data_IF_782336324716
#
_entry.id   IF_782336324716
#
_cell.length_a   1.000
_cell.length_b   1.000
_cell.length_c   1.000
_cell.angle_alpha   90.00
_cell.angle_beta   90.00
_cell.angle_gamma   90.00
#
_symmetry.space_group_name_H-M   'P 1'
#
loop_
_entity.id
_entity.type
_entity.pdbx_description
1 polymer ?
#
# COMPACT_ATOMS: atom_id res chain seq x y z
N UNK A 1 42.90 2.97 7.68
CA UNK A 1 42.33 3.21 9.05
C UNK A 1 41.61 4.82 8.79
N UNK A 2 40.52 4.84 8.43
CA UNK A 2 40.16 6.72 8.33
C UNK A 2 38.82 6.09 9.54
N UNK A 3 39.37 6.58 10.60
CA UNK A 3 38.16 6.66 11.91
C UNK A 3 37.09 7.56 11.23
N UNK A 4 35.86 6.69 10.89
CA UNK A 4 34.86 7.24 10.84
C UNK A 4 34.20 8.41 11.78
N UNK A 5 34.16 9.58 11.36
CA UNK A 5 33.23 10.43 12.24
C UNK A 5 32.15 9.81 12.66
N UNK A 6 31.83 9.85 14.10
CA UNK A 6 30.63 9.47 14.82
C UNK A 6 29.33 10.80 14.80
N UNK A 7 29.35 10.64 13.67
CA UNK A 7 28.00 11.55 12.94
C UNK A 7 26.87 11.15 14.22
N UNK A 8 26.22 12.09 15.20
CA UNK A 8 25.21 11.07 15.79
C UNK A 8 24.12 10.21 15.29
N UNK A 9 24.61 9.38 16.05
CA UNK A 9 24.30 7.73 15.10
C UNK A 9 22.63 7.94 15.99
N UNK A 10 21.36 8.24 14.98
CA UNK A 10 20.09 8.11 15.51
C UNK A 10 19.89 6.49 16.57
N UNK A 11 19.35 7.04 17.56
CA UNK A 11 19.30 5.68 18.18
C UNK A 11 18.00 4.72 17.45
N UNK A 12 18.01 3.49 18.04
CA UNK A 12 17.39 2.33 17.25
C UNK A 12 16.17 2.47 17.52
N UNK A 13 15.59 2.60 19.20
CA UNK A 13 14.25 3.42 18.75
C UNK A 13 13.71 4.69 18.64
N UNK A 14 14.16 5.63 18.32
CA UNK A 14 14.08 6.33 17.91
C UNK A 14 14.05 6.89 16.08
N UNK A 15 15.11 6.02 15.42
CA UNK A 15 14.78 5.35 13.92
C UNK A 15 13.64 4.91 13.74
N UNK A 16 13.02 3.84 14.38
CA UNK A 16 12.18 3.04 14.65
C UNK A 16 10.59 4.03 14.14
N UNK A 17 10.64 4.72 15.68
CA UNK A 17 9.46 6.07 15.53
C UNK A 17 9.74 6.90 14.15
N UNK A 18 10.57 7.40 13.89
CA UNK A 18 10.54 8.04 12.73
C UNK A 18 10.21 7.64 11.27
N UNK A 19 10.61 6.71 11.28
CA UNK A 19 10.37 5.75 10.19
C UNK A 19 8.98 5.28 10.20
N UNK A 20 8.28 4.96 11.47
CA UNK A 20 7.14 4.92 11.58
C UNK A 20 5.88 5.83 10.86
N UNK A 21 6.44 7.16 11.60
CA UNK A 21 5.84 8.53 11.61
C UNK A 21 5.98 8.90 10.73
N UNK A 22 6.86 9.00 9.57
CA UNK A 22 7.00 8.83 8.30
C UNK A 22 6.35 8.23 7.43
N UNK A 23 6.18 6.62 7.51
CA UNK A 23 4.81 5.61 6.73
C UNK A 23 3.48 5.94 7.42
N UNK A 24 3.22 6.44 8.30
CA UNK A 24 1.77 7.09 8.64
C UNK A 24 1.70 8.51 8.00
N UNK A 25 2.52 9.35 7.46
CA UNK A 25 1.70 10.60 6.51
C UNK A 25 1.11 9.98 5.47
N UNK A 26 1.34 9.18 4.54
CA UNK A 26 0.66 8.28 3.98
C UNK A 26 -0.85 8.03 4.04
N UNK A 27 -0.96 7.29 5.49
CA UNK A 27 -2.02 6.46 5.61
C UNK A 27 -3.06 7.38 6.06
N UNK A 28 -2.68 8.47 6.98
CA UNK A 28 -3.63 9.24 7.75
C UNK A 28 -3.99 10.53 6.68
N UNK A 29 -3.26 10.55 5.52
CA UNK A 29 -3.79 11.44 4.40
C UNK A 29 -4.65 10.84 3.60
N UNK A 30 -5.02 9.76 3.73
CA UNK A 30 -6.20 8.73 3.13
C UNK A 30 -7.51 8.39 4.01
N UNK A 31 -7.31 8.07 5.01
CA UNK A 31 -8.19 7.43 5.95
C UNK A 31 -8.92 8.38 6.92
N UNK A 32 -8.01 9.54 7.30
CA UNK A 32 -8.56 10.68 8.62
C UNK A 32 -9.62 11.43 7.18
N UNK A 33 -9.51 11.56 5.89
CA UNK A 33 -10.17 12.48 5.32
C UNK A 33 -12.07 11.76 4.97
N UNK A 34 -11.99 10.26 5.02
CA UNK A 34 -13.26 9.51 5.23
C UNK A 34 -14.46 10.43 5.82
N UNK A 35 -14.45 10.54 6.56
CA UNK A 35 -15.64 11.21 7.42
C UNK A 35 -16.44 13.05 6.91
N UNK A 36 -15.48 13.47 6.31
CA UNK A 36 -15.28 14.60 5.60
C UNK A 36 -16.01 14.57 3.90
N UNK A 37 -16.00 13.19 3.44
CA UNK A 37 -16.32 13.62 1.97
C UNK A 37 -17.74 14.46 1.73
N UNK A 38 -19.02 14.04 2.76
CA UNK A 38 -20.54 14.43 2.38
C UNK A 38 -19.86 16.14 3.04
N UNK A 39 -19.41 16.34 3.58
CA UNK A 39 -19.59 17.90 3.98
C UNK A 39 -18.56 18.79 2.73
N UNK A 40 -17.43 17.90 2.46
CA UNK A 40 -16.85 18.75 1.42
C UNK A 40 -17.65 18.64 -0.14
N UNK A 41 -18.00 17.58 -0.25
CA UNK A 41 -18.96 17.53 -1.50
C UNK A 41 -20.14 18.67 -1.76
N UNK A 42 -20.60 18.87 -0.36
CA UNK A 42 -22.07 20.06 0.01
C UNK A 42 -21.43 21.13 0.01
N UNK A 43 -20.12 21.28 0.67
CA UNK A 43 -19.35 22.67 0.63
C UNK A 43 -18.90 23.05 -0.71
N UNK A 44 -18.30 22.71 -0.97
CA UNK A 44 -17.78 22.63 -2.98
C UNK A 44 -18.71 22.95 -3.70
N UNK A 45 -20.00 22.43 -3.55
CA UNK A 45 -21.04 22.56 -4.07
C UNK A 45 -21.04 21.18 -5.63
N UNK A 46 -20.76 20.29 -5.22
CA UNK A 46 -20.39 19.09 -6.46
C UNK A 46 -21.69 18.24 -6.63
N UNK A 47 -21.84 18.43 -7.92
CA UNK A 47 -23.50 18.41 -8.13
C UNK A 47 -23.75 17.19 -8.16
N UNK A 48 -22.53 15.71 -8.36
CA UNK A 48 -22.87 14.43 -7.91
C UNK A 48 -22.27 14.06 -6.89
N UNK A 49 -22.84 13.53 -5.27
CA UNK A 49 -22.16 13.57 -4.38
C UNK A 49 -20.83 12.31 -4.34
N UNK A 50 -21.24 11.20 -5.48
CA UNK A 50 -20.22 10.17 -5.88
C UNK A 50 -19.26 10.47 -6.48
N UNK A 51 -19.14 11.82 -6.44
CA UNK A 51 -17.60 12.44 -7.02
C UNK A 51 -16.59 12.74 -5.40
N UNK A 52 -17.27 13.14 -4.42
CA UNK A 52 -16.53 12.51 -3.30
C UNK A 52 -15.20 11.72 -2.71
N UNK A 53 -15.15 10.63 -3.74
CA UNK A 53 -14.52 9.48 -4.21
C UNK A 53 -13.43 10.02 -4.92
N UNK A 54 -13.55 10.70 -5.65
CA UNK A 54 -12.23 11.68 -6.68
C UNK A 54 -11.51 12.13 -5.75
N UNK A 55 -11.46 12.35 -4.64
CA UNK A 55 -10.64 12.97 -3.60
C UNK A 55 -9.66 12.09 -2.99
N UNK A 56 -9.74 11.01 -3.13
CA UNK A 56 -8.99 9.84 -2.53
C UNK A 56 -8.32 9.15 -3.80
N UNK A 57 -9.33 8.92 -4.88
CA UNK A 57 -8.63 8.66 -6.38
C UNK A 57 -7.66 9.73 -6.78
N UNK A 58 -7.75 10.63 -7.11
CA UNK A 58 -6.73 12.05 -7.03
C UNK A 58 -5.42 11.83 -6.26
N UNK A 59 -5.71 11.76 -4.89
CA UNK A 59 -4.16 11.46 -4.02
C UNK A 59 -3.53 9.87 -4.49
N UNK A 60 -4.39 8.65 -4.62
CA UNK A 60 -3.97 7.33 -4.81
C UNK A 60 -3.43 7.43 -6.28
N UNK A 61 -4.00 7.89 -7.30
CA UNK A 61 -3.19 8.02 -8.73
C UNK A 61 -1.86 9.11 -8.60
N UNK A 62 -1.50 10.28 -7.77
CA UNK A 62 -0.27 11.13 -7.79
C UNK A 62 0.57 9.72 -7.07
N UNK A 63 -0.13 9.03 -5.73
CA UNK A 63 0.97 8.36 -4.98
C UNK A 63 1.32 6.96 -5.92
N UNK A 64 0.36 6.62 -6.98
CA UNK A 64 1.11 5.36 -7.66
C UNK A 64 2.16 6.06 -8.81
N UNK A 65 1.93 6.83 -9.14
CA UNK A 65 2.85 7.90 -10.25
C UNK A 65 4.00 8.15 -9.58
N UNK A 66 4.02 8.70 -8.30
CA UNK A 66 5.13 8.95 -7.59
C UNK A 66 5.89 7.53 -7.44
N UNK A 67 5.24 6.78 -7.22
CA UNK A 67 6.05 5.20 -6.72
C UNK A 67 7.14 4.99 -7.94
N UNK A 68 7.15 5.71 -8.83
CA UNK A 68 7.94 5.58 -10.05
C UNK A 68 9.06 6.43 -9.85
N UNK A 69 9.26 7.54 -9.73
CA UNK A 69 9.96 8.43 -9.67
C UNK A 69 11.21 8.37 -7.67
N UNK A 70 10.46 8.24 -6.72
CA UNK A 70 11.04 8.63 -5.99
C UNK A 70 11.85 7.70 -5.60
N UNK A 71 11.76 6.48 -5.74
CA UNK A 71 13.21 5.16 -5.85
C UNK A 71 14.30 5.80 -6.28
N UNK A 72 14.22 6.09 -7.32
CA UNK A 72 14.90 6.33 -8.61
C UNK A 72 15.68 7.57 -8.34
N UNK A 73 15.26 8.37 -7.79
CA UNK A 73 15.83 9.84 -7.41
C UNK A 73 16.59 9.56 -6.17
N UNK A 74 16.17 9.12 -5.49
CA UNK A 74 16.76 8.54 -4.05
C UNK A 74 18.36 7.53 -3.96
N UNK A 75 18.17 6.86 -5.37
CA UNK A 75 19.73 5.93 -5.83
C UNK A 75 20.21 7.40 -5.96
N UNK A 76 20.17 7.92 -6.70
CA UNK A 76 20.87 8.93 -7.65
C UNK A 76 21.33 9.92 -6.56
N UNK A 77 20.05 11.05 -5.94
CA UNK A 77 20.57 12.12 -5.01
C UNK A 77 20.87 11.59 -3.75
N UNK A 78 21.00 10.96 -3.56
CA UNK A 78 21.22 10.60 -1.89
C UNK A 78 19.20 10.04 -0.87
N UNK A 79 19.56 9.34 0.06
CA UNK A 79 17.87 8.97 0.65
C UNK A 79 17.31 10.33 1.11
N UNK A 80 18.07 11.01 2.20
CA UNK A 80 18.12 12.33 3.06
C UNK A 80 17.45 13.04 2.18
N UNK A 81 18.37 14.05 1.66
CA UNK A 81 17.40 15.12 0.93
C UNK A 81 16.25 15.04 -0.38
N UNK A 82 15.95 13.30 -0.58
CA UNK A 82 14.86 13.20 -1.31
C UNK A 82 13.98 13.08 -0.85
N UNK A 83 13.56 12.45 0.48
CA UNK A 83 12.34 11.94 1.74
C UNK A 83 12.53 13.50 1.98
N UNK A 84 13.18 14.22 2.19
CA UNK A 84 13.20 16.04 3.17
C UNK A 84 12.42 16.81 2.10
N UNK A 85 12.86 16.60 1.17
CA UNK A 85 12.01 17.12 -0.34
C UNK A 85 10.79 16.34 -0.67
N UNK A 86 10.17 15.23 -0.36
CA UNK A 86 9.19 15.04 -0.68
C UNK A 86 8.37 15.48 0.44
N UNK A 87 8.66 15.18 1.31
CA UNK A 87 7.88 15.62 2.81
C UNK A 87 7.55 17.14 2.60
N UNK A 88 8.44 18.20 2.22
CA UNK A 88 8.40 19.42 2.18
C UNK A 88 7.23 19.41 1.11
N UNK A 89 7.68 18.98 -0.45
CA UNK A 89 6.28 18.84 -1.18
C UNK A 89 4.52 18.62 -0.29
N UNK A 90 4.88 17.49 0.26
CA UNK A 90 3.92 17.22 1.04
C UNK A 90 3.28 18.02 1.63
N UNK A 91 4.00 18.89 2.73
CA UNK A 91 3.59 19.66 3.73
C UNK A 91 2.87 21.36 2.03
N UNK A 92 3.62 21.40 1.01
CA UNK A 92 2.36 22.47 0.66
C UNK A 92 1.42 22.11 0.05
N UNK A 93 1.89 20.98 -0.47
CA UNK A 93 0.01 20.35 -1.23
C UNK A 93 -0.75 20.15 -0.26
N UNK A 94 -0.45 19.63 1.27
CA UNK A 94 -1.58 19.69 2.12
C UNK A 94 -1.97 21.45 2.16
N UNK A 95 -1.18 22.37 2.28
CA UNK A 95 -1.78 23.58 2.72
C UNK A 95 -2.46 24.21 1.40
N UNK A 96 -2.30 23.66 0.22
CA UNK A 96 -3.16 23.81 -1.09
C UNK A 96 -4.38 23.14 -1.16
N UNK A 97 -4.69 21.88 -0.50
CA UNK A 97 -5.57 21.49 -0.76
C UNK A 97 -6.84 22.15 0.61
N UNK A 98 -6.28 22.56 1.87
CA UNK A 98 -6.86 23.32 2.95
C UNK A 98 -7.40 24.23 2.03
N UNK A 99 -6.67 25.51 1.14
CA UNK A 99 -7.06 26.63 0.72
C UNK A 99 -7.73 26.80 -0.80
N UNK A 100 -7.75 25.36 -1.25
CA UNK A 100 -8.72 25.41 -2.25
C UNK A 100 -10.12 25.68 -1.76
N UNK A 101 -10.79 26.90 -3.25
CA UNK A 101 -12.03 27.02 -3.39
C UNK A 101 -12.55 26.42 -4.19
N UNK A 102 -12.08 25.61 -4.81
CA UNK A 102 -13.09 24.92 -5.96
C UNK A 102 -12.82 22.90 -6.06
N UNK A 103 -13.74 22.44 -6.21
CA UNK A 103 -13.12 21.00 -6.04
C UNK A 103 -12.08 20.57 -6.80
N UNK A 104 -12.15 21.17 -8.22
CA UNK A 104 -11.52 20.68 -9.26
C UNK A 104 -9.95 20.82 -8.91
N UNK A 105 -9.82 22.26 -8.03
CA UNK A 105 -8.32 22.99 -7.29
C UNK A 105 -8.00 22.16 -6.37
N UNK A 106 -8.92 21.36 -5.44
CA UNK A 106 -9.07 20.13 -4.77
C UNK A 106 -8.50 18.70 -5.50
N UNK A 107 -9.08 18.62 -6.17
CA UNK A 107 -8.50 17.15 -6.72
C UNK A 107 -6.96 17.51 -7.53
N UNK A 108 -6.51 18.88 -8.05
CA UNK A 108 -5.19 18.77 -8.37
C UNK A 108 -4.39 18.93 -7.45
N UNK A 109 -4.86 19.24 -6.23
CA UNK A 109 -3.21 19.71 -5.02
C UNK A 109 -3.57 18.08 -4.31
N UNK A 110 -4.35 17.32 -4.47
CA UNK A 110 -4.72 15.69 -4.09
C UNK A 110 -3.73 15.43 -5.08
N UNK A 111 -3.99 15.28 -5.56
CA UNK A 111 -3.15 14.29 -7.06
C UNK A 111 -1.24 14.72 -6.12
N UNK A 112 -0.89 16.57 -6.65
CA UNK A 112 0.26 16.50 -6.02
C UNK A 112 0.43 15.70 -4.75
N UNK A 113 -0.49 16.17 -3.87
CA UNK A 113 -0.34 15.49 -2.54
C UNK A 113 0.28 14.55 -2.01
N UNK A 114 -0.53 13.33 -3.40
CA UNK A 114 -0.28 11.62 -3.39
C UNK A 114 0.83 11.37 -4.14
N UNK A 115 1.32 12.41 -4.91
CA UNK A 115 2.91 12.38 -5.90
C UNK A 115 3.75 12.98 -4.93
N UNK A 116 3.40 13.65 -3.80
CA UNK A 116 4.79 14.01 -2.84
C UNK A 116 4.72 12.70 -1.51
N UNK A 117 3.67 12.34 -1.21
CA UNK A 117 3.36 11.38 -0.52
C UNK A 117 4.42 10.04 -0.72
N UNK A 118 4.63 9.68 -1.96
CA UNK A 118 5.40 8.09 -2.36
C UNK A 118 6.54 8.54 -2.31
N UNK A 119 7.30 9.85 -1.58
CA UNK A 119 8.57 9.82 -0.90
C UNK A 119 8.53 8.69 0.51
N UNK A 120 7.74 8.11 0.84
CA UNK A 120 7.76 7.63 1.98
C UNK A 120 8.34 6.09 1.64
N UNK A 121 8.05 5.95 0.49
CA UNK A 121 8.80 4.31 -0.20
C UNK A 121 10.32 4.54 0.20
N UNK A 122 11.13 5.75 0.06
CA UNK A 122 12.49 5.77 0.01
C UNK A 122 13.15 5.33 1.65
N UNK A 123 11.96 5.67 2.94
CA UNK A 123 12.48 5.30 4.49
C UNK A 123 12.57 3.71 3.95
N UNK A 124 11.75 2.53 3.31
CA UNK A 124 12.21 1.52 3.02
C UNK A 124 13.82 0.75 2.96
N UNK A 125 14.49 2.04 1.55
CA UNK A 125 15.86 1.99 1.20
C UNK A 125 16.38 2.63 2.55
N UNK A 126 16.34 3.28 3.27
CA UNK A 126 17.05 3.65 4.42
C UNK A 126 17.35 2.93 5.37
N UNK A 127 16.13 2.16 5.79
CA UNK A 127 15.91 0.84 6.61
C UNK A 127 16.91 -0.36 6.32
N UNK A 128 17.33 -0.69 4.98
CA UNK A 128 17.89 -1.39 4.20
C UNK A 128 19.71 -1.14 4.30
N UNK A 129 19.73 0.39 3.90
CA UNK A 129 21.18 0.81 4.37
C UNK A 129 21.60 0.94 5.42
N UNK A 130 20.62 1.07 6.69
CA UNK A 130 20.95 0.69 8.48
C UNK A 130 20.91 -0.44 8.71
N UNK A 131 20.58 -1.23 8.33
CA UNK A 131 20.00 -2.54 9.24
C UNK A 131 20.27 -3.80 7.74
N UNK A 132 20.48 -4.62 8.59
CA UNK A 132 21.06 -6.19 7.58
C UNK A 132 20.15 -7.14 8.63
N UNK A 133 20.01 -8.41 7.95
CA UNK A 133 19.66 -9.35 8.11
C UNK A 133 18.44 -9.11 9.69
N UNK A 134 18.94 -9.76 10.87
CA UNK A 134 17.67 -10.13 11.78
C UNK A 134 16.61 -8.20 12.78
N UNK A 135 18.08 -7.26 12.50
CA UNK A 135 17.81 -6.07 12.64
C UNK A 135 16.73 -5.34 11.99
N UNK A 136 17.28 -5.81 10.75
CA UNK A 136 16.38 -5.02 9.30
C UNK A 136 15.13 -5.20 9.50
N UNK A 137 14.64 -6.88 9.57
CA UNK A 137 13.35 -7.90 10.02
C UNK A 137 12.68 -6.70 11.21
N UNK A 138 13.52 -6.67 12.34
CA UNK A 138 12.61 -6.14 13.30
C UNK A 138 12.48 -4.78 12.85
N UNK A 139 13.16 -4.01 12.44
CA UNK A 139 12.93 -2.62 12.32
C UNK A 139 11.59 -2.70 11.50
N UNK A 140 11.36 -3.71 10.35
CA UNK A 140 10.65 -3.73 9.62
C UNK A 140 9.05 -3.80 10.12
N UNK A 141 9.11 -4.98 10.72
CA UNK A 141 7.94 -5.75 11.47
C UNK A 141 7.29 -4.61 12.72
N UNK A 142 8.56 -3.54 13.32
CA UNK A 142 7.69 -2.43 14.45
C UNK A 142 7.60 -1.44 13.58
N UNK A 143 7.98 -1.86 12.53
CA UNK A 143 7.38 0.04 11.56
C UNK A 143 5.86 -0.52 11.38
N UNK A 144 5.80 -1.19 10.76
CA UNK A 144 4.44 -2.12 10.04
C UNK A 144 3.25 -2.41 11.07
N UNK A 145 3.68 -2.52 12.25
CA UNK A 145 2.75 -2.92 13.39
C UNK A 145 2.32 -1.26 13.59
N UNK A 146 2.89 -0.10 13.81
CA UNK A 146 2.70 1.42 14.05
C UNK A 146 1.48 1.70 12.72
N UNK A 147 2.15 1.15 11.41
CA UNK A 147 1.60 1.48 9.88
C UNK A 147 -0.21 1.05 10.23
N UNK A 148 -0.11 -0.32 10.75
CA UNK A 148 -1.24 -0.97 10.77
C UNK A 148 -2.21 -0.27 11.99
N UNK A 149 -1.73 0.53 12.50
CA UNK A 149 -2.46 1.35 13.33
C UNK A 149 -3.02 2.45 13.23
N UNK A 150 -2.48 3.29 12.27
CA UNK A 150 -3.03 4.42 11.63
C UNK A 150 -4.48 4.39 10.32
N UNK A 151 -5.20 3.30 9.70
CA UNK A 151 -6.18 3.14 9.68
C UNK A 151 -7.34 2.81 10.78
N UNK A 152 -6.88 2.30 11.87
CA UNK A 152 -7.95 2.26 13.21
C UNK A 152 -8.12 3.70 13.40
N UNK A 153 -7.50 4.62 13.94
CA UNK A 153 -7.13 5.76 14.50
C UNK A 153 -7.52 6.84 13.37
N UNK A 154 -6.99 7.01 12.46
CA UNK A 154 -7.27 7.90 11.18
C UNK A 154 -8.80 8.42 11.21
N UNK A 155 -9.68 7.53 11.12
CA UNK A 155 -10.80 7.64 10.27
C UNK A 155 -11.64 8.83 11.85
N UNK A 156 -11.34 8.35 12.97
CA UNK A 156 -11.77 8.73 14.57
C UNK A 156 -11.09 10.23 14.49
N UNK A 157 -9.93 10.62 14.05
CA UNK A 157 -8.90 11.69 14.40
C UNK A 157 -9.61 13.00 13.08
N UNK A 158 -10.02 12.20 11.98
CA UNK A 158 -10.67 13.14 11.17
C UNK A 158 -12.00 13.49 11.38
N UNK A 159 -12.96 12.72 12.19
CA UNK A 159 -14.47 12.78 12.88
C UNK A 159 -13.88 13.82 13.95
N UNK A 160 -12.82 14.07 14.81
CA UNK A 160 -12.79 14.69 16.32
C UNK A 160 -12.53 16.00 15.50
N UNK A 161 -11.70 16.16 14.64
CA UNK A 161 -11.01 17.74 13.77
C UNK A 161 -12.73 18.25 13.32
N UNK A 162 -13.74 17.65 12.43
CA UNK A 162 -15.03 17.95 12.24
C UNK A 162 -15.76 18.48 13.31
N UNK A 163 -15.76 17.73 14.34
CA UNK A 163 -16.76 18.31 15.64
C UNK A 163 -16.15 19.86 16.19
N UNK A 164 -15.10 19.92 15.84
CA UNK A 164 -14.31 21.22 16.44
C UNK A 164 -14.08 22.44 15.19
N UNK A 165 -13.79 21.81 14.25
CA UNK A 165 -13.10 22.73 12.99
C UNK A 165 -13.96 22.41 11.51
N UNK A 166 -13.80 23.34 10.56
CA UNK A 166 -14.05 23.09 9.05
C UNK A 166 -13.20 22.07 8.82
N UNK A 167 -14.05 21.56 7.81
CA UNK A 167 -12.46 20.10 6.99
C UNK A 167 -11.43 20.46 6.35
N UNK A 168 -11.25 21.83 6.38
CA UNK A 168 -9.91 22.32 5.60
C UNK A 168 -8.94 22.30 6.73
N UNK A 169 -9.01 21.79 8.11
CA UNK A 169 -8.23 21.79 9.00
C UNK A 169 -7.42 20.25 8.86
N UNK A 170 -8.29 19.53 8.46
CA UNK A 170 -7.64 18.10 8.24
C UNK A 170 -6.05 18.33 7.79
N UNK A 171 -6.46 19.07 6.31
CA UNK A 171 -5.33 19.09 5.82
C UNK A 171 -3.94 19.93 6.21
N UNK A 172 -4.49 21.18 7.15
CA UNK A 172 -3.48 21.54 7.80
C UNK A 172 -2.89 20.46 9.19
N UNK A 173 -3.84 19.96 9.99
CA UNK A 173 -3.14 18.51 10.95
C UNK A 173 -2.41 17.79 9.96
N UNK A 174 -2.45 17.83 8.57
CA UNK A 174 -1.28 16.92 7.93
C UNK A 174 -0.29 17.66 7.42
N UNK A 175 -0.11 18.99 7.52
CA UNK A 175 0.76 19.84 7.08
C UNK A 175 1.37 19.98 8.14
N UNK A 176 1.09 19.56 9.51
CA UNK A 176 1.58 20.01 10.67
C UNK A 176 2.52 18.75 11.15
N UNK A 177 1.44 17.70 11.25
CA UNK A 177 2.20 16.39 11.21
C UNK A 177 3.63 15.86 10.27
N UNK A 178 3.23 16.15 9.35
CA UNK A 178 4.30 16.02 7.85
C UNK A 178 5.43 17.06 7.85
N UNK A 179 5.24 18.00 8.55
CA UNK A 179 6.26 18.93 8.67
C UNK A 179 7.35 19.05 10.43
N UNK A 180 6.59 18.25 11.85
CA UNK A 180 7.32 18.02 12.28
C UNK A 180 8.35 16.54 12.12
N UNK A 181 7.39 15.61 11.34
CA UNK A 181 8.39 14.70 10.87
C UNK A 181 9.53 14.72 9.69
N UNK A 182 9.00 16.28 8.98
CA UNK A 182 10.29 16.44 7.90
C UNK A 182 11.97 17.26 8.93
N UNK A 183 11.23 17.93 10.01
CA UNK A 183 11.83 18.57 10.65
C UNK A 183 12.88 17.98 11.97
N UNK A 184 12.12 16.80 12.32
CA UNK A 184 12.98 15.50 13.15
C UNK A 184 13.71 14.75 12.02
N UNK A 185 13.62 14.30 11.06
CA UNK A 185 14.20 13.95 9.91
C UNK A 185 15.59 14.67 9.27
N UNK A 186 14.95 16.16 9.11
CA UNK A 186 15.93 17.13 9.02
C UNK A 186 17.21 17.49 10.06
N UNK A 187 17.00 16.98 11.45
CA UNK A 187 17.66 16.93 12.62
C UNK A 187 18.42 15.78 12.64
N UNK A 188 17.64 14.73 12.55
CA UNK A 188 18.30 13.16 13.16
C UNK A 188 18.81 11.88 12.13
N UNK A 189 17.90 12.22 11.04
CA UNK A 189 18.16 11.72 9.94
C UNK A 189 19.76 11.79 9.40
N UNK A 190 20.81 11.11 9.50
CA UNK A 190 22.09 11.14 8.68
C UNK A 190 21.68 10.86 6.95
N UNK A 191 22.44 10.85 5.72
CA UNK A 191 22.35 10.42 4.84
C UNK A 191 22.95 9.28 4.68
N UNK A 192 22.19 8.06 4.38
CA UNK A 192 22.72 6.54 4.25
C UNK A 192 23.16 6.41 2.76
N UNK A 193 23.13 6.83 1.93
CA UNK A 193 23.31 6.44 0.27
C UNK A 193 24.86 6.65 0.29
N UNK A 194 26.11 6.30 0.35
CA UNK A 194 27.63 6.92 0.11
C UNK A 194 27.63 6.99 -1.34
N UNK A 195 27.92 8.15 -1.35
CA UNK A 195 28.68 9.00 -2.99
C UNK A 195 28.70 7.73 -3.91
N UNK A 196 29.68 6.60 -3.43
CA UNK A 196 29.84 5.96 -4.16
C UNK A 196 29.28 4.63 -5.13
N UNK A 197 28.24 4.42 -3.81
CA UNK A 197 26.63 3.71 -4.39
C UNK A 197 25.33 4.41 -5.10
N UNK A 198 25.69 5.49 -5.32
CA UNK A 198 24.93 6.53 -6.49
C UNK A 198 25.14 5.89 -7.72
N UNK A 199 23.75 5.64 -7.99
CA UNK A 199 23.78 4.68 -9.36
C UNK A 199 23.35 5.76 -10.85
N UNK A 200 24.38 5.55 -11.11
CA UNK A 200 23.82 6.21 -12.86
C UNK A 200 22.78 5.81 -13.65
N UNK A 201 21.26 6.11 -13.44
CA UNK A 201 19.84 5.56 -13.94
C UNK A 201 20.46 5.62 -15.49
N UNK A 202 20.63 5.01 -16.24
CA UNK A 202 20.79 4.90 -17.45
C UNK A 202 19.43 4.39 -18.00
N UNK A 203 18.83 5.73 -18.82
CA UNK A 203 17.33 4.35 -19.37
C UNK A 203 16.98 3.82 -19.88
N UNK A 204 18.45 3.05 -20.36
CA UNK A 204 18.50 1.47 -20.77
C UNK A 204 18.38 0.55 -20.16
N UNK A 205 18.90 0.99 -18.98
CA UNK A 205 19.07 -0.20 -17.88
C UNK A 205 17.14 0.05 -17.25
N UNK A 206 16.54 1.36 -16.93
CA UNK A 206 15.06 0.96 -16.20
C UNK A 206 14.68 0.79 -17.81
N UNK A 207 14.73 0.45 -18.99
CA UNK A 207 13.62 -0.01 -20.19
C UNK A 207 14.10 -1.56 -19.99
N UNK A 208 15.23 -2.04 -19.62
CA UNK A 208 15.16 -3.20 -19.64
C UNK A 208 15.30 -3.83 -18.66
N UNK A 209 15.21 -3.37 -17.28
CA UNK A 209 14.18 -3.64 -16.33
C UNK A 209 12.53 -4.30 -16.33
N UNK A 210 12.55 -2.95 -16.95
CA UNK A 210 10.81 -2.65 -17.12
C UNK A 210 10.45 -3.95 -18.02
N UNK A 211 11.20 -4.20 -19.17
CA UNK A 211 10.69 -5.05 -20.00
C UNK A 211 11.13 -6.87 -19.11
N UNK A 212 11.50 -6.88 -18.51
CA UNK A 212 11.71 -8.07 -18.14
C UNK A 212 10.57 -8.45 -16.76
N UNK A 213 10.38 -7.30 -16.25
CA UNK A 213 9.15 -7.36 -15.59
C UNK A 213 7.46 -7.77 -16.19
N UNK A 214 7.72 -6.74 -16.66
CA UNK A 214 6.44 -6.84 -17.79
C UNK A 214 5.98 -8.23 -18.51
N UNK A 215 7.64 -8.47 -19.18
CA UNK A 215 7.69 -10.02 -20.21
C UNK A 215 7.84 -11.15 -19.36
N UNK A 216 8.07 -11.09 -18.04
CA UNK A 216 7.70 -12.48 -16.85
C UNK A 216 6.29 -12.68 -16.70
N UNK A 217 5.76 -14.07 -16.69
CA UNK A 217 4.36 -14.51 -16.77
C UNK A 217 4.23 -14.17 -15.35
N UNK A 218 5.13 -14.87 -14.37
CA UNK A 218 4.46 -14.44 -12.69
C UNK A 218 4.45 -13.17 -12.15
N UNK A 219 5.34 -12.31 -12.72
CA UNK A 219 5.56 -10.80 -12.00
C UNK A 219 4.30 -10.14 -12.51
N UNK A 220 3.79 -10.57 -13.89
CA UNK A 220 2.94 -9.59 -14.30
C UNK A 220 1.58 -9.83 -14.40
N UNK A 221 1.43 -11.01 -13.79
CA UNK A 221 -0.27 -11.64 -13.81
C UNK A 221 -0.43 -11.21 -12.75
N UNK A 222 0.80 -11.64 -11.18
CA UNK A 222 0.23 -11.46 -9.90
C UNK A 222 0.18 -10.18 -9.45
N UNK A 223 0.99 -9.03 -10.57
CA UNK A 223 1.10 -7.73 -10.33
C UNK A 223 -0.73 -7.31 -10.94
N UNK A 224 -1.17 -7.92 -12.08
CA UNK A 224 -2.64 -7.09 -11.95
C UNK A 224 -3.34 -7.87 -11.42
N UNK A 225 -3.19 -9.23 -11.24
CA UNK A 225 -3.83 -9.79 -9.72
C UNK A 225 -4.46 -8.75 -8.63
N UNK A 226 -2.86 -8.40 -8.25
CA UNK A 226 -3.23 -7.49 -6.93
C UNK A 226 -3.86 -5.79 -7.64
N UNK A 227 -3.70 -5.91 -8.48
CA UNK A 227 -4.42 -4.43 -8.99
C UNK A 227 -5.54 -4.43 -9.14
N UNK A 228 -6.66 -5.50 -9.57
CA UNK A 228 -7.97 -5.61 -9.32
C UNK A 228 -8.36 -5.64 -8.12
N UNK A 229 -7.64 -6.57 -7.35
CA UNK A 229 -7.75 -6.84 -5.42
C UNK A 229 -7.27 -5.28 -4.86
N UNK A 230 -6.70 -4.34 -5.37
CA UNK A 230 -6.73 -3.03 -4.95
C UNK A 230 -7.63 -1.99 -5.08
N UNK A 231 -8.10 -2.40 -6.27
CA UNK A 231 -9.30 -1.86 -7.11
C UNK A 231 -10.44 -2.48 -5.48
N UNK A 232 -10.71 -3.17 -4.94
CA UNK A 232 -12.02 -3.70 -3.97
C UNK A 232 -11.49 -2.68 -3.12
N UNK A 233 -10.25 -2.68 -2.48
CA UNK A 233 -10.12 -2.10 -1.20
C UNK A 233 -10.36 -0.47 -1.25
N UNK A 234 -9.86 0.21 -3.05
CA UNK A 234 -10.27 1.49 -2.94
C UNK A 234 -11.79 1.70 -2.93
N UNK A 235 -12.84 0.76 -3.58
CA UNK A 235 -13.81 1.16 -3.38
C UNK A 235 -14.55 1.27 -2.71
N UNK A 236 -14.46 0.34 -1.50
CA UNK A 236 -14.72 0.27 -0.12
C UNK A 236 -14.37 1.53 0.69
N UNK A 237 -13.03 1.95 0.65
CA UNK A 237 -12.68 3.05 0.95
C UNK A 237 -13.54 4.69 0.46
N UNK A 238 -13.78 4.25 -0.66
CA UNK A 238 -14.88 5.48 -1.36
C UNK A 238 -15.93 6.01 -1.24
N UNK A 239 -16.69 4.29 -0.99
CA UNK A 239 -18.22 4.40 -0.75
C UNK A 239 -18.05 4.53 0.89
N UNK A 240 -17.92 4.49 1.62
CA UNK A 240 -17.92 3.87 2.94
C UNK A 240 -18.80 4.75 3.89
N UNK A 241 -17.98 6.20 4.02
CA UNK A 241 -18.94 7.13 4.17
C UNK A 241 -20.12 6.86 3.81
N UNK A 242 -20.36 7.57 2.58
CA UNK A 242 -22.23 7.34 1.96
C UNK A 242 -22.70 6.02 2.21
N UNK A 243 -22.01 4.91 2.59
CA UNK A 243 -23.01 3.48 3.15
C UNK A 243 -23.19 4.44 4.57
N UNK A 244 -22.74 4.39 5.23
CA UNK A 244 -23.00 4.43 6.73
C UNK A 244 -24.19 5.96 6.50
N UNK A 245 -23.69 7.28 6.06
CA UNK A 245 -24.27 8.23 5.97
C UNK A 245 -26.29 7.91 5.29
N UNK A 246 -26.14 7.12 3.75
CA UNK A 246 -26.96 6.91 3.04
C UNK A 246 -27.90 5.82 3.48
N UNK A 247 -27.20 4.59 3.56
CA UNK A 247 -27.84 3.36 3.72
C UNK A 247 -28.04 2.79 5.11
N UNK A 248 -27.26 3.00 6.13
CA UNK A 248 -27.39 2.94 7.50
C UNK A 248 -27.89 3.70 8.26
N UNK A 249 -27.72 5.45 7.77
CA UNK A 249 -28.18 6.36 8.47
C UNK A 249 -27.53 6.60 9.90
N UNK A 250 -26.40 5.94 9.82
CA UNK A 250 -25.60 5.89 11.21
C UNK A 250 -24.28 6.70 11.12
N UNK A 251 -23.60 7.80 9.70
CA UNK A 251 -22.38 8.10 10.06
C UNK A 251 -21.44 8.48 11.34
N UNK A 252 -21.55 8.24 12.90
CA UNK A 252 -20.97 8.34 13.12
C UNK A 252 -20.30 7.32 14.20
N UNK A 253 -20.87 6.09 13.26
CA UNK A 253 -20.47 4.64 13.79
C UNK A 253 -19.11 4.07 12.79
N UNK A 254 -19.60 4.91 11.13
CA UNK A 254 -18.38 4.44 10.45
C UNK A 254 -16.90 4.30 11.08
N UNK A 255 -16.33 5.13 11.63
CA UNK A 255 -14.73 5.18 12.01
C UNK A 255 -14.28 4.22 13.04
N UNK A 256 -15.62 3.61 13.87
CA UNK A 256 -15.29 2.33 14.52
C UNK A 256 -15.55 0.86 13.43
N UNK A 257 -16.26 1.15 12.85
CA UNK A 257 -16.45 -0.07 11.85
C UNK A 257 -15.73 -0.03 10.80
N UNK A 258 -15.07 0.77 10.42
CA UNK A 258 -14.02 0.62 9.33
C UNK A 258 -12.60 0.32 10.28
N UNK A 259 -12.42 0.87 11.72
CA UNK A 259 -11.11 0.34 12.26
C UNK A 259 -11.17 -0.91 12.76
N UNK A 260 -12.47 -1.59 12.75
CA UNK A 260 -13.07 -2.99 12.78
C UNK A 260 -12.50 -4.10 11.75
N UNK A 261 -12.61 -3.14 10.64
CA UNK A 261 -12.54 -4.18 9.32
C UNK A 261 -10.87 -4.22 9.03
N UNK A 262 -10.10 -2.83 9.54
CA UNK A 262 -8.54 -2.63 9.69
C UNK A 262 -7.81 -4.08 10.39
N UNK A 263 -8.66 -3.43 11.51
CA UNK A 263 -8.37 -4.80 12.53
C UNK A 263 -7.76 -6.47 12.03
N UNK A 264 -9.27 -6.76 11.17
CA UNK A 264 -9.11 -8.03 10.81
C UNK A 264 -8.19 -8.32 9.66
N UNK A 265 -8.27 -6.74 8.98
CA UNK A 265 -6.85 -7.32 7.83
C UNK A 265 -5.68 -7.30 8.38
N UNK A 266 -5.57 -6.80 9.67
CA UNK A 266 -3.89 -6.90 10.32
C UNK A 266 -3.79 -7.89 10.76
N UNK A 267 -5.16 -8.21 11.65
CA UNK A 267 -4.61 -10.01 12.31
C UNK A 267 -4.55 -10.94 11.00
N UNK A 268 -5.08 -11.05 9.84
CA UNK A 268 -5.29 -11.57 8.80
C UNK A 268 -3.34 -11.84 8.65
N UNK A 269 -2.67 -10.85 8.61
CA UNK A 269 -1.29 -10.14 8.10
C UNK A 269 -0.67 -10.58 8.81
N UNK A 270 -0.91 -10.38 10.16
CA UNK A 270 -0.10 -11.18 11.56
C UNK A 270 -0.27 -12.60 11.19
N UNK A 271 -1.49 -13.28 11.04
CA UNK A 271 -1.57 -15.00 10.81
C UNK A 271 -0.92 -15.29 9.48
N UNK A 272 -0.66 -14.85 8.65
CA UNK A 272 -0.02 -14.81 7.38
C UNK A 272 1.37 -14.97 7.60
N UNK A 273 2.16 -14.10 8.38
CA UNK A 273 3.26 -13.95 8.69
C UNK A 273 4.07 -15.29 9.51
N UNK A 274 2.95 -16.52 10.38
CA UNK A 274 2.80 -17.60 10.80
C UNK A 274 3.01 -18.64 10.26
N UNK A 275 1.79 -18.85 9.53
CA UNK A 275 2.06 -20.01 8.73
C UNK A 275 2.41 -20.04 7.33
N UNK A 276 3.09 -18.55 6.67
CA UNK A 276 3.28 -19.14 5.36
C UNK A 276 4.52 -19.63 5.17
N UNK A 277 5.33 -20.09 5.96
CA UNK A 277 6.66 -21.23 6.14
C UNK A 277 6.17 -22.25 6.16
N UNK A 278 5.21 -22.51 7.18
CA UNK A 278 4.90 -24.02 6.73
C UNK A 278 3.48 -24.38 6.02
N UNK A 279 2.63 -23.63 5.12
CA UNK A 279 1.82 -23.94 4.39
C UNK A 279 1.86 -23.33 2.69
N UNK A 280 3.25 -22.69 2.56
CA UNK A 280 3.36 -21.62 1.56
C UNK A 280 2.34 -21.01 0.76
N UNK A 281 3.03 -19.59 0.40
CA UNK A 281 2.31 -18.27 -0.57
C UNK A 281 1.11 -18.78 -1.10
N UNK A 282 1.47 -19.96 -2.12
CA UNK A 282 -0.24 -20.18 -3.05
C UNK A 282 -0.91 -20.98 -2.33
N UNK A 283 -0.94 -22.09 -1.53
CA UNK A 283 -1.99 -22.50 -0.38
C UNK A 283 -2.61 -21.53 -0.04
N UNK A 284 -2.27 -20.23 0.63
CA UNK A 284 -2.90 -19.26 1.67
C UNK A 284 -3.45 -18.48 0.52
N UNK A 285 -2.56 -17.60 -0.58
CA UNK A 285 -3.40 -16.79 -1.62
C UNK A 285 -4.66 -17.07 -2.37
N UNK A 286 -4.93 -18.36 -2.59
CA UNK A 286 -5.48 -19.13 -3.46
C UNK A 286 -6.74 -19.50 -2.43
N UNK A 287 -6.21 -19.92 -1.17
CA UNK A 287 -7.24 -20.17 -0.59
C UNK A 287 -8.09 -19.08 -0.20
N UNK A 288 -7.58 -18.30 0.40
CA UNK A 288 -8.07 -16.76 0.73
C UNK A 288 -8.86 -15.66 -0.37
N UNK A 289 -8.32 -16.12 -1.93
CA UNK A 289 -9.03 -15.72 -3.25
C UNK A 289 -10.55 -16.37 -3.08
N UNK A 290 -10.07 -17.43 -3.15
CA UNK A 290 -11.27 -18.47 -3.54
C UNK A 290 -12.79 -17.96 -2.07
N UNK A 291 -12.47 -17.96 -1.18
CA UNK A 291 -12.81 -17.28 -0.10
C UNK A 291 -13.61 -16.23 -0.19
N UNK A 292 -12.56 -15.25 -0.01
CA UNK A 292 -12.77 -13.45 -0.63
C UNK A 292 -14.21 -13.87 -1.73
N UNK A 293 -14.23 -14.47 -2.69
CA UNK A 293 -15.19 -14.35 -3.59
C UNK A 293 -16.15 -14.57 -3.44
N UNK A 294 -16.41 -16.21 -2.54
CA UNK A 294 -17.38 -16.33 -1.80
C UNK A 294 -18.23 -15.79 -1.13
N UNK A 295 -17.27 -15.12 -0.53
CA UNK A 295 -17.82 -14.12 0.93
C UNK A 295 -18.15 -13.07 0.60
N UNK A 296 -17.55 -12.13 -1.08
CA UNK A 296 -18.28 -11.08 -1.47
C UNK A 296 -19.61 -11.49 -2.42
N UNK A 297 -19.12 -12.54 -2.64
CA UNK A 297 -21.05 -13.31 -3.89
C UNK A 297 -21.88 -13.62 -2.42
N UNK A 298 -21.91 -14.41 -1.50
CA UNK A 298 -23.14 -14.12 -0.71
C UNK A 298 -22.92 -12.57 0.24
N UNK A 299 -22.21 -11.94 0.22
CA UNK A 299 -22.49 -10.26 0.56
C UNK A 299 -23.24 -9.84 -0.52
N UNK A 300 -23.23 -9.76 -1.91
CA UNK A 300 -24.12 -9.61 -3.00
C UNK A 300 -25.05 -9.81 -2.97
N UNK A 301 -25.64 -11.26 -2.83
CA UNK A 301 -27.06 -11.84 -2.78
C UNK A 301 -28.04 -11.42 -1.66
N UNK A 302 -27.06 -10.94 -0.21
CA UNK A 302 -27.75 -10.54 0.74
C UNK A 302 -28.12 -9.32 0.25
N UNK A 303 -27.23 -8.17 -0.46
CA UNK A 303 -27.80 -6.99 -0.29
C UNK A 303 -28.77 -6.92 -1.64
N UNK A 304 -28.84 -7.89 -2.84
CA UNK A 304 -29.90 -7.51 -3.65
C UNK A 304 -31.04 -7.79 -3.62
N UNK A 305 -30.89 -9.03 -2.29
CA UNK A 305 -32.59 -9.33 -1.82
C UNK A 305 -32.83 -8.10 -0.47
N UNK A 306 -32.11 -6.96 -0.27
CA UNK A 306 -32.56 -5.42 0.34
C UNK A 306 -32.58 -6.03 1.73
N UNK A 307 -31.81 -7.60 2.22
CA UNK A 307 -31.88 -8.13 3.38
C UNK A 307 -31.06 -7.64 4.45
N UNK A 308 -29.80 -6.47 3.92
CA UNK A 308 -28.33 -6.50 4.50
C UNK A 308 -28.85 -5.33 5.80
N UNK A 309 -28.82 -5.91 7.27
CA UNK A 309 -28.01 -5.39 8.11
C UNK A 309 -26.74 -4.55 8.24
N UNK A 310 -26.64 -3.22 9.07
CA UNK A 310 -25.23 -3.16 9.53
C UNK A 310 -24.47 -3.91 9.90
N UNK A 311 -24.77 -5.04 11.12
CA UNK A 311 -23.70 -5.99 11.55
C UNK A 311 -23.64 -6.97 10.84
N UNK A 312 -24.22 -7.46 9.58
CA UNK A 312 -24.05 -8.34 7.95
C UNK A 312 -23.48 -7.38 7.10
N UNK A 313 -23.29 -6.61 7.21
CA UNK A 313 -22.30 -5.67 6.51
C UNK A 313 -20.57 -5.90 7.13
N UNK A 314 -20.94 -5.60 8.08
CA UNK A 314 -19.53 -5.13 8.84
C UNK A 314 -18.84 -6.34 9.50
N UNK A 315 -19.45 -7.70 9.25
CA UNK A 315 -19.20 -8.94 9.26
C UNK A 315 -18.70 -9.74 8.38
N UNK A 316 -19.41 -9.50 7.07
CA UNK A 316 -19.06 -9.54 5.54
C UNK A 316 -17.85 -8.92 4.80
N UNK A 317 -17.98 -7.64 5.43
CA UNK A 317 -16.77 -6.64 5.02
C UNK A 317 -15.19 -7.42 5.76
N UNK A 318 -15.84 -7.03 6.96
CA UNK A 318 -14.06 -7.51 7.99
C UNK A 318 -13.75 -9.01 6.97
N UNK A 319 -14.19 -10.03 7.29
CA UNK A 319 -13.89 -11.05 6.53
C UNK A 319 -13.34 -11.06 5.08
N UNK A 320 -14.35 -9.90 4.03
CA UNK A 320 -13.82 -9.90 3.06
C UNK A 320 -12.20 -8.86 3.32
N UNK A 321 -12.19 -8.00 3.93
CA UNK A 321 -10.70 -7.71 4.06
C UNK A 321 -9.71 -8.70 4.67
N UNK A 322 -9.76 -9.31 5.37
CA UNK A 322 -8.95 -10.27 6.06
C UNK A 322 -8.23 -10.95 4.91
N UNK A 323 -9.25 -11.83 3.89
CA UNK A 323 -9.30 -12.88 2.93
C UNK A 323 -8.40 -11.39 1.89
N UNK A 324 -8.92 -10.35 1.49
CA UNK A 324 -7.71 -9.49 1.04
C UNK A 324 -6.33 -9.53 1.76
N UNK A 325 -6.04 -9.35 2.38
CA UNK A 325 -5.05 -9.17 3.23
C UNK A 325 -3.42 -10.21 2.84
N UNK A 326 -4.61 -11.56 3.05
CA UNK A 326 -4.08 -12.36 2.98
C UNK A 326 -3.89 -12.81 1.35
N UNK A 327 -4.22 -12.58 0.54
CA UNK A 327 -4.40 -12.92 -0.77
C UNK A 327 -3.08 -11.08 -1.72
N UNK A 328 -3.42 -10.36 -1.03
CA UNK A 328 -2.53 -9.77 -1.82
C UNK A 328 -0.78 -9.84 -1.36
N UNK A 329 -0.67 -9.58 0.32
CA UNK A 329 0.69 -9.98 0.32
C UNK A 329 1.46 -10.94 -0.18
N UNK A 330 0.78 -12.34 -0.60
CA UNK A 330 1.35 -13.23 -0.89
C UNK A 330 1.45 -13.26 -2.24
N UNK A 331 0.68 -12.47 -3.26
CA UNK A 331 0.96 -12.15 -4.55
C UNK A 331 2.27 -11.24 -4.93
N UNK A 332 1.91 -10.12 -4.10
CA UNK A 332 3.07 -9.05 -4.01
C UNK A 332 4.45 -10.00 -3.83
N UNK A 333 4.77 -11.00 -2.90
CA UNK A 333 6.09 -11.85 -2.90
C UNK A 333 6.21 -12.86 -4.16
N UNK A 334 4.99 -13.54 -4.86
CA UNK A 334 5.24 -14.21 -5.74
C UNK A 334 5.27 -13.26 -6.92
N UNK A 335 5.07 -12.09 -7.16
CA UNK A 335 5.19 -10.92 -8.59
C UNK A 335 6.74 -10.65 -8.42
N UNK A 336 7.26 -10.69 -7.05
CA UNK A 336 8.71 -10.17 -7.28
C UNK A 336 9.89 -11.51 -6.93
N UNK A 337 9.35 -13.06 -6.79
CA UNK A 337 10.13 -14.09 -6.65
C UNK A 337 11.03 -13.52 -7.95
N UNK A 338 10.52 -13.91 -9.19
CA UNK A 338 11.22 -14.12 -10.60
C UNK A 338 12.22 -12.98 -11.01
N UNK A 339 12.45 -11.55 -10.28
CA UNK A 339 12.56 -10.35 -10.88
C UNK A 339 13.67 -9.73 -9.50
N UNK A 340 14.14 -10.21 -8.80
CA UNK A 340 15.10 -9.97 -7.65
C UNK A 340 16.34 -9.58 -8.26
N UNK A 341 16.45 -9.83 -9.65
CA UNK A 341 17.93 -8.66 -9.70
C UNK A 341 17.38 -7.36 -10.26
N UNK A 342 16.18 -7.24 -10.53
CA UNK A 342 15.75 -5.71 -10.82
C UNK A 342 14.87 -5.70 -10.00
N UNK A 343 15.00 -5.82 -8.60
CA UNK A 343 13.94 -5.59 -7.50
C UNK A 343 13.55 -4.15 -7.39
N UNK A 344 14.26 -3.63 -7.19
CA UNK A 344 13.96 -1.95 -6.93
C UNK A 344 12.97 -1.75 -7.61
N UNK A 345 13.31 -1.81 -9.79
CA UNK A 345 12.32 -0.79 -10.49
C UNK A 345 11.48 -1.87 -10.81
N UNK A 346 11.15 -3.21 -10.19
CA UNK A 346 10.30 -4.53 -10.81
C UNK A 346 9.29 -3.67 -9.05
N UNK A 347 9.54 -3.52 -8.02
CA UNK A 347 8.39 -2.73 -6.99
C UNK A 347 8.17 -1.53 -7.33
N UNK A 348 8.64 -0.80 -7.58
CA UNK A 348 8.26 0.24 -8.32
C UNK A 348 6.91 0.40 -9.97
N UNK A 349 6.81 -0.23 -10.72
CA UNK A 349 6.50 -0.42 -11.43
C UNK A 349 5.38 -1.91 -11.00
N UNK A 350 5.43 -2.56 -9.77
CA UNK A 350 4.30 -3.25 -9.30
C UNK A 350 3.91 -2.41 -8.82
N UNK A 351 4.17 -1.44 -8.18
CA UNK A 351 3.89 -0.30 -7.02
C UNK A 351 2.81 0.45 -7.98
N UNK A 352 3.26 1.18 -8.70
CA UNK A 352 2.97 2.01 -9.68
C UNK A 352 1.42 1.19 -10.67
N UNK A 353 1.34 0.38 -11.03
CA UNK A 353 0.63 -0.79 -11.66
C UNK A 353 -0.58 -1.04 -10.63
N UNK A 354 -0.30 -1.57 -9.59
CA UNK A 354 -1.68 -2.17 -8.59
C UNK A 354 -2.27 -0.65 -7.40
N UNK A 355 -1.56 0.35 -7.49
CA UNK A 355 -1.92 1.34 -6.62
C UNK A 355 -2.86 2.42 -7.73
N UNK A 356 -2.25 2.76 -9.06
CA UNK A 356 -3.02 3.58 -9.73
C UNK A 356 -3.33 3.51 -10.58
N UNK A 357 -3.66 2.15 -11.09
CA UNK A 357 -4.70 1.02 -12.12
C UNK A 357 -5.73 0.66 -10.66
N UNK A 358 -5.28 0.26 -9.92
CA UNK A 358 -6.47 -0.11 -8.89
C UNK A 358 -7.37 0.59 -8.24
N UNK A 359 -6.29 2.02 -8.32
CA UNK A 359 -7.44 3.91 -7.71
C UNK A 359 -8.68 4.07 -8.79
N UNK A 360 -7.88 3.40 -10.30
CA UNK A 360 -8.66 3.59 -11.27
C UNK A 360 -10.16 2.58 -11.20
N UNK A 361 -9.87 1.13 -10.91
CA UNK A 361 -10.87 0.60 -10.54
C UNK A 361 -12.10 0.66 -9.75
N UNK A 362 -11.33 1.21 -8.74
CA UNK A 362 -11.75 2.02 -7.14
C UNK A 362 -13.16 2.57 -7.58
N UNK A 363 -12.59 3.58 -8.16
CA UNK A 363 -13.75 4.62 -8.96
C UNK A 363 -14.72 4.38 -9.42
N UNK A 364 -14.42 3.33 -10.64
CA UNK A 364 -15.25 2.57 -11.71
C UNK A 364 -16.29 1.99 -10.89
N UNK A 365 -16.08 1.35 -9.52
CA UNK A 365 -17.40 0.72 -8.98
C UNK A 365 -18.00 1.66 -7.72
N UNK A 366 -17.06 2.50 -7.42
CA UNK A 366 -17.50 3.72 -6.36
C UNK A 366 -18.69 4.67 -7.29
N UNK A 367 -18.09 5.09 -8.78
CA UNK A 367 -19.48 5.68 -8.78
C UNK A 367 -20.44 5.00 -9.96
N UNK A 368 -20.62 3.76 -9.11
CA UNK A 368 -21.93 3.18 -9.40
C UNK A 368 -23.07 3.13 -8.08
N UNK A 369 -22.41 3.92 -7.15
CA UNK A 369 -23.51 3.87 -5.75
C UNK A 369 -24.31 4.48 -6.13
N UNK A 370 -25.83 3.49 -5.76
CA UNK A 370 -27.05 3.79 -6.16
C UNK A 370 -28.03 4.26 -4.79
N UNK A 371 -27.25 4.29 -3.75
CA UNK A 371 -28.34 3.88 -2.42
C UNK A 371 -28.14 2.68 -1.65
N UNK A 372 -27.46 1.55 -2.17
CA UNK A 372 -27.39 0.71 -1.70
C UNK A 372 -25.58 -0.05 -1.44
N UNK A 373 -25.75 -1.05 -1.00
CA UNK A 373 -24.21 -1.95 -0.81
C UNK A 373 -24.15 -2.51 -2.05
N UNK A 374 -25.00 -3.05 -2.96
CA UNK A 374 -25.45 -3.85 -4.03
C UNK A 374 -24.00 -3.84 -5.11
N UNK A 375 -23.60 -1.88 -5.14
CA UNK A 375 -22.14 -1.90 -6.29
C UNK A 375 -21.06 -1.93 -5.91
N UNK A 376 -20.98 -1.97 -3.82
CA UNK A 376 -19.75 -2.51 -3.76
C UNK A 376 -19.41 -3.95 -3.71
N UNK A 377 -20.64 -4.93 -3.23
CA UNK A 377 -20.55 -6.25 -3.23
C UNK A 377 -20.25 -6.78 -4.32
N UNK A 378 -20.83 -6.43 -5.39
CA UNK A 378 -20.67 -6.67 -7.11
C UNK A 378 -19.59 -6.66 -7.56
N UNK A 379 -19.16 -5.24 -7.26
CA UNK A 379 -17.63 -4.77 -7.85
C UNK A 379 -16.39 -6.00 -6.73
N UNK A 380 -16.82 -5.78 -5.93
CA UNK A 380 -15.92 -6.89 -5.16
C UNK A 380 -15.52 -8.35 -5.53
N UNK A 381 -16.90 -9.23 -6.29
CA UNK A 381 -17.36 -10.52 -6.61
C UNK A 381 -16.30 -10.50 -7.96
N UNK A 382 -16.64 -9.67 -8.75
CA UNK A 382 -15.86 -9.07 -10.19
C UNK A 382 -14.38 -9.11 -10.00
N UNK A 383 -14.25 -8.53 -9.13
CA UNK A 383 -12.84 -8.48 -8.98
C UNK A 383 -11.69 -9.78 -8.69
N UNK A 384 -12.49 -9.64 -7.68
CA UNK A 384 -11.99 -11.53 -7.19
C UNK A 384 -11.99 -12.82 -8.35
N UNK A 385 -12.81 -12.78 -8.98
CA UNK A 385 -13.29 -13.04 -10.27
C UNK A 385 -12.31 -13.00 -11.66
N UNK A 386 -12.19 -11.72 -11.41
CA UNK A 386 -10.57 -10.84 -12.43
C UNK A 386 -9.67 -11.65 -11.65
N UNK A 387 -9.23 -11.37 -10.84
CA UNK A 387 -7.88 -12.11 -9.90
C UNK A 387 -7.61 -13.02 -9.75
N UNK A 388 -8.55 -14.08 -10.22
CA UNK A 388 -8.79 -15.86 -10.43
C UNK A 388 -7.72 -15.62 -11.34
N UNK A 389 -8.49 -15.17 -12.80
CA UNK A 389 -8.38 -15.25 -13.82
C UNK A 389 -6.83 -15.16 -14.12
N UNK A 390 -6.25 -14.14 -13.63
CA UNK A 390 -4.72 -13.35 -13.62
C UNK A 390 -4.06 -14.67 -13.09
N UNK A 391 -4.54 -15.25 -11.48
CA UNK A 391 -3.51 -15.96 -11.30
C UNK A 391 -3.63 -17.39 -12.10
N UNK A 392 -5.05 -18.03 -12.25
CA UNK A 392 -5.02 -18.96 -13.51
C UNK A 392 -4.15 -18.78 -14.26
N UNK A 393 -4.37 -17.83 -15.11
CA UNK A 393 -2.81 -17.42 -16.38
C UNK A 393 -1.68 -17.21 -15.35
N UNK A 394 -0.97 -16.88 -14.67
CA UNK A 394 0.19 -16.76 -13.69
C UNK A 394 0.65 -18.36 -13.55
N UNK A 395 -0.15 -19.02 -12.91
CA UNK A 395 -0.46 -20.26 -12.71
C UNK A 395 -0.25 -21.89 -13.84
N UNK A 396 -0.39 -21.10 -14.92
CA UNK A 396 -0.60 -21.91 -15.94
C UNK A 396 -1.81 -22.84 -15.96
N UNK A 397 -2.94 -22.51 -15.20
CA UNK A 397 -4.44 -23.53 -14.86
C UNK A 397 -4.23 -24.14 -13.80
N UNK A 398 -2.67 -24.23 -13.20
CA UNK A 398 -2.94 -25.53 -11.87
C UNK A 398 -2.64 -24.69 -10.88
N UNK A 399 -3.69 -24.57 -10.07
CA UNK A 399 -3.65 -23.91 -8.65
C UNK A 399 -2.93 -24.43 -7.27
N UNK A 400 -3.05 -24.24 -6.44
CA UNK A 400 -1.91 -25.03 -5.10
C UNK A 400 -0.72 -25.83 -5.00
N UNK A 401 -0.50 -25.91 -6.45
CA UNK A 401 1.05 -26.30 -6.81
C UNK A 401 2.21 -25.57 -6.14
N UNK A 402 3.48 -26.14 -5.23
CA UNK A 402 4.20 -25.84 -4.96
C UNK A 402 5.28 -25.63 -5.87
N UNK A 403 5.62 -24.57 -6.59
CA UNK A 403 6.78 -24.59 -7.28
C UNK A 403 8.02 -25.39 -6.89
N UNK A 404 8.23 -26.18 -6.57
CA UNK A 404 9.76 -26.78 -5.98
C UNK A 404 10.82 -26.35 -7.04
N UNK A 405 11.59 -25.33 -6.87
CA UNK A 405 12.73 -24.95 -7.51
C UNK A 405 13.77 -25.84 -7.67
N UNK A 406 13.71 -26.89 -8.73
CA UNK A 406 14.95 -27.56 -9.37
C UNK A 406 16.28 -27.21 -8.32
N UNK A 407 16.66 -27.26 -7.71
CA UNK A 407 18.40 -26.96 -6.94
C UNK A 407 18.70 -26.87 -8.26
N UNK A 408 19.44 -25.75 -8.06
CA UNK A 408 20.51 -24.74 -8.93
C UNK A 408 21.49 -25.85 -9.15
N UNK A 409 21.67 -26.47 -10.49
CA UNK A 409 23.06 -27.00 -10.69
C UNK A 409 24.10 -27.18 -10.43
N UNK A 410 23.99 -25.25 -10.44
CA UNK A 410 25.20 -24.88 -10.10
C UNK A 410 25.93 -25.32 -8.40
N UNK A 411 25.27 -25.47 -7.60
CA UNK A 411 25.34 -26.51 -6.33
C UNK A 411 26.07 -27.65 -6.11
N UNK A 412 25.76 -28.39 -6.99
CA UNK A 412 26.12 -29.65 -7.09
C UNK A 412 27.56 -29.97 -7.65
N UNK A 413 27.73 -29.04 -8.72
CA UNK A 413 29.23 -28.53 -9.02
C UNK A 413 30.08 -28.39 -8.10
N UNK A 414 29.90 -27.36 -7.66
CA UNK A 414 30.43 -27.22 -5.90
C UNK A 414 31.18 -27.96 -5.14
N UNK A 415 30.26 -28.98 -4.78
CA UNK A 415 30.18 -30.00 -3.84
C UNK A 415 31.05 -31.25 -4.57
N UNK A 416 31.02 -31.69 -5.40
CA UNK A 416 31.86 -32.52 -6.42
C UNK A 416 33.34 -31.97 -6.79
N UNK A 417 33.44 -30.48 -6.71
CA UNK A 417 35.01 -30.21 -7.09
C UNK A 417 35.56 -30.23 -5.49
N UNK A 418 34.96 -30.43 -4.63
CA UNK A 418 35.93 -30.24 -3.38
C UNK A 418 36.21 -31.52 -2.52
N UNK A 419 35.14 -32.69 -3.12
CA UNK A 419 35.88 -33.74 -2.84
C UNK A 419 37.01 -34.88 -3.64
N UNK A 420 37.67 -34.05 -4.40
CA UNK A 420 38.70 -34.98 -5.24
C UNK A 420 39.75 -34.07 -4.89
N UNK A 421 40.55 -33.91 -3.66
CA UNK A 421 41.79 -33.25 -3.20
C UNK A 421 42.73 -34.69 -3.04
N UNK A 422 43.55 -35.65 -3.57
CA UNK A 422 44.56 -36.37 -3.04
C UNK A 422 45.02 -36.51 -1.90
N UNK A 423 44.68 -37.14 -1.21
CA UNK A 423 45.58 -37.41 -0.10
C UNK A 423 46.67 -37.53 0.17
N UNK A 424 47.80 -36.78 -0.30
CA UNK A 424 48.87 -37.05 -0.64
C UNK A 424 49.80 -37.48 1.27
N UNK A 425 50.48 -38.64 1.29
CA UNK A 425 50.96 -39.07 2.19
C UNK A 425 52.32 -38.35 2.55
N UNK A 426 53.26 -37.74 3.47
CA UNK A 426 54.36 -38.14 4.36
C UNK A 426 53.65 -37.49 5.96
#
# INVERSE_FOLDING_TARGET
MAETRAAHSIGFVEFVVLAAATMSTQAIAIDAMLPAFPTIVRVLNVADPNHGQWIVTAYMTGLGVGQLFWGMLSDRFGRRPILLGGLTLYVAAALLCSSSGSFQALLAWRFVHGLAAACVTVTRSVVRDLYSGRQMARVMSLTFVVFLTVPILAPSLGQLILIVAPWRYIFVVFALFAAAVATWGLVRLPETLHPEYRLMLTRKHVLNAGKLVLGNRASIFYTLAMMVMFGTIMAYVGMVAQIFSDVFRRPALMPSMFALCAIFMGMAAYLNSRIVERLGMRLISHTALLMFIAVTGVHAVIAELGAEQLWTFVVLQAISMACFSLSVSNFGAMAMEPVGSVAGIAASLQGFISTFSGALVGIIIGSQFNGSTVPLAAGQVICGIASLGFVLLAEKGRLFRAHHSSSDPMITKGAQIEGARPRSAV
#
